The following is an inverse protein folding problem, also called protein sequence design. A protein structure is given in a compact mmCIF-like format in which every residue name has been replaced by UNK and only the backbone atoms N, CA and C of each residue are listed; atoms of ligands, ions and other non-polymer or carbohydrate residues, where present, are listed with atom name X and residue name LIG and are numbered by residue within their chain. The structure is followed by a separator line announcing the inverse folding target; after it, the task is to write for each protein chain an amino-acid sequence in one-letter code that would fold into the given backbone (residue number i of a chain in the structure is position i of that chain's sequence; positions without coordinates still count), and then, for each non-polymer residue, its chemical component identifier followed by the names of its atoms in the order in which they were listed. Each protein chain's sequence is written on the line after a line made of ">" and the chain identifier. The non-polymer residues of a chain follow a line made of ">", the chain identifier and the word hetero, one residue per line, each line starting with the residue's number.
data_IF_721039036723
#
_entry.id   IF_721039036723
#
_cell.length_a   1.000
_cell.length_b   1.000
_cell.length_c   1.000
_cell.angle_alpha   90.00
_cell.angle_beta   90.00
_cell.angle_gamma   90.00
#
_symmetry.space_group_name_H-M   'P 1'
#
loop_
_entity.id
_entity.type
_entity.pdbx_description
1 polymer ?
#
# COMPACT_ATOMS: atom_id res chain seq x y z
N UNK A 1 17.01 8.24 47.74
CA UNK A 1 16.97 7.07 47.78
C UNK A 1 16.16 7.28 46.23
N UNK A 2 17.50 6.86 45.20
CA UNK A 2 17.63 6.63 43.65
C UNK A 2 16.58 5.34 43.67
N UNK A 3 15.32 5.20 42.73
CA UNK A 3 14.96 4.15 42.65
C UNK A 3 15.23 3.68 41.37
N UNK A 4 16.99 2.93 41.18
CA UNK A 4 16.92 2.31 40.53
C UNK A 4 15.81 1.45 39.02
N UNK A 5 15.21 1.85 38.30
CA UNK A 5 14.42 1.18 37.54
C UNK A 5 15.51 -0.16 36.90
N UNK A 6 15.02 -1.18 37.63
CA UNK A 6 15.76 -2.65 37.04
C UNK A 6 15.01 -3.09 35.97
N UNK A 7 15.52 -2.89 34.55
CA UNK A 7 14.96 -3.22 33.22
C UNK A 7 15.49 -4.45 33.40
N UNK A 8 14.29 -5.21 34.30
CA UNK A 8 14.03 -6.97 34.05
C UNK A 8 13.78 -7.39 32.68
N UNK A 9 14.83 -7.89 32.02
CA UNK A 9 14.83 -8.45 30.79
C UNK A 9 14.57 -9.91 31.06
N UNK A 10 13.38 -10.48 31.29
CA UNK A 10 13.39 -11.75 31.47
C UNK A 10 12.54 -11.64 30.23
N UNK A 11 12.88 -12.97 29.62
CA UNK A 11 12.30 -13.50 28.47
C UNK A 11 11.08 -13.65 28.41
N UNK A 12 10.31 -13.01 27.44
CA UNK A 12 8.71 -13.71 27.63
C UNK A 12 8.61 -15.11 26.96
N UNK A 13 7.72 -15.67 27.79
CA UNK A 13 7.56 -17.10 27.61
C UNK A 13 7.46 -17.09 25.66
N UNK A 14 7.68 -18.54 25.25
CA UNK A 14 7.21 -18.86 24.24
C UNK A 14 5.37 -18.78 23.96
N UNK A 15 5.21 -18.21 22.30
CA UNK A 15 3.71 -17.94 22.13
C UNK A 15 3.26 -19.43 21.89
N UNK A 16 2.47 -20.18 22.87
CA UNK A 16 1.37 -21.08 22.64
C UNK A 16 0.92 -21.33 21.33
N UNK A 17 0.23 -22.16 21.04
CA UNK A 17 -0.70 -22.42 19.74
C UNK A 17 -2.03 -21.80 19.71
N UNK A 18 -2.30 -21.71 21.21
CA UNK A 18 -4.01 -21.12 21.77
C UNK A 18 -3.67 -19.80 21.17
N UNK A 19 -2.70 -18.86 22.18
CA UNK A 19 -2.49 -17.21 21.92
C UNK A 19 -2.77 -17.10 20.60
N UNK A 20 -1.28 -17.67 19.88
CA UNK A 20 -1.32 -17.37 18.16
C UNK A 20 -2.79 -17.69 17.38
N UNK A 21 -3.44 -18.47 18.00
CA UNK A 21 -4.95 -18.36 16.65
C UNK A 21 -6.06 -17.41 17.64
N UNK A 22 -5.61 -16.85 18.92
CA UNK A 22 -6.57 -15.30 19.29
C UNK A 22 -5.85 -14.46 18.50
N UNK A 23 -4.45 -14.32 18.49
CA UNK A 23 -3.87 -12.87 18.29
C UNK A 23 -4.20 -13.01 15.84
N UNK A 24 -4.25 -14.18 15.82
CA UNK A 24 -4.01 -14.46 14.33
C UNK A 24 -6.23 -14.06 13.62
N UNK A 25 -6.97 -14.21 14.77
CA UNK A 25 -8.37 -14.48 14.57
C UNK A 25 -8.49 -12.47 14.62
N UNK A 26 -8.26 -11.94 15.63
CA UNK A 26 -8.00 -10.71 15.81
C UNK A 26 -7.69 -9.80 14.80
N UNK A 27 -6.35 -10.27 14.02
CA UNK A 27 -5.46 -9.74 12.93
C UNK A 27 -6.34 -9.77 11.59
N UNK A 28 -6.56 -10.92 11.63
CA UNK A 28 -7.79 -11.17 10.24
C UNK A 28 -9.10 -10.61 10.25
N UNK A 29 -9.48 -10.94 11.46
CA UNK A 29 -10.94 -9.84 11.87
C UNK A 29 -11.15 -8.50 11.27
N UNK A 30 -9.66 -7.91 12.31
CA UNK A 30 -9.78 -5.79 11.78
C UNK A 30 -8.94 -5.41 10.75
N UNK A 31 -8.01 -6.53 10.18
CA UNK A 31 -7.41 -5.94 8.69
C UNK A 31 -7.44 -7.10 7.25
N UNK A 32 -8.20 -8.56 7.19
CA UNK A 32 -7.71 -9.15 6.83
C UNK A 32 -6.57 -10.09 6.50
N UNK A 33 -5.85 -9.60 7.02
CA UNK A 33 -4.25 -9.85 6.81
C UNK A 33 -4.47 -11.67 7.49
N UNK A 34 -4.06 -12.46 6.75
CA UNK A 34 -3.70 -14.00 7.36
C UNK A 34 -2.25 -13.93 7.72
N UNK A 35 -2.19 -14.44 8.94
CA UNK A 35 -0.61 -14.59 9.06
C UNK A 35 -0.77 -16.43 9.87
N UNK A 36 0.03 -17.20 8.56
CA UNK A 36 0.31 -18.53 8.84
C UNK A 36 0.97 -19.30 10.06
N UNK A 37 0.73 -20.60 10.16
CA UNK A 37 1.24 -20.82 11.16
C UNK A 37 2.81 -20.84 10.69
N UNK A 38 3.39 -21.38 9.87
CA UNK A 38 4.52 -20.96 9.87
C UNK A 38 5.44 -19.28 10.01
N UNK A 39 4.71 -18.68 9.86
CA UNK A 39 5.27 -17.11 10.39
C UNK A 39 4.71 -17.24 12.14
N UNK A 40 4.53 -17.93 12.42
CA UNK A 40 4.32 -17.42 14.17
C UNK A 40 5.25 -16.78 14.95
N UNK A 41 6.66 -17.48 14.85
CA UNK A 41 7.43 -16.62 15.34
C UNK A 41 7.62 -15.00 14.80
N UNK A 42 7.52 -14.82 13.31
CA UNK A 42 7.30 -13.36 13.08
C UNK A 42 6.37 -12.24 14.20
N UNK A 43 5.31 -13.29 13.98
CA UNK A 43 4.11 -12.50 15.22
C UNK A 43 4.16 -12.64 16.25
N UNK A 44 5.38 -13.51 17.09
CA UNK A 44 5.61 -13.96 18.53
C UNK A 44 6.95 -12.45 18.70
N UNK A 45 7.63 -12.24 17.68
CA UNK A 45 8.64 -11.42 17.81
C UNK A 45 8.30 -10.19 17.18
N UNK A 46 7.23 -9.90 16.92
CA UNK A 46 6.36 -8.43 16.77
C UNK A 46 5.90 -8.09 18.10
N UNK A 47 5.13 -8.91 18.57
CA UNK A 47 4.71 -8.50 19.68
C UNK A 47 5.38 -8.63 21.02
N UNK A 48 6.18 -9.21 21.09
CA UNK A 48 7.18 -9.63 22.06
C UNK A 48 7.92 -7.95 22.44
N UNK A 49 8.57 -7.74 21.07
CA UNK A 49 8.71 -6.18 20.53
C UNK A 49 8.28 -5.59 21.04
N UNK A 50 7.25 -4.84 20.69
CA UNK A 50 6.02 -4.07 21.49
C UNK A 50 6.02 -4.33 22.88
N UNK A 51 5.39 -5.54 23.33
CA UNK A 51 5.20 -5.98 24.86
C UNK A 51 6.44 -5.55 25.98
N UNK A 52 8.02 -5.92 25.40
CA UNK A 52 8.86 -5.24 26.01
C UNK A 52 9.18 -3.80 26.37
N UNK A 53 8.82 -3.13 24.75
CA UNK A 53 9.01 -1.55 25.20
C UNK A 53 7.55 -1.06 26.41
N UNK A 54 6.83 -1.41 26.45
CA UNK A 54 5.56 -1.36 27.26
C UNK A 54 5.48 -2.03 28.55
N UNK A 55 6.18 -2.45 29.11
CA UNK A 55 6.59 -3.36 30.14
C UNK A 55 5.51 -4.50 30.20
N UNK A 56 4.86 -5.15 29.22
CA UNK A 56 3.99 -6.11 29.60
C UNK A 56 4.68 -7.36 29.51
N UNK A 57 4.11 -8.39 30.56
CA UNK A 57 5.10 -9.28 30.68
C UNK A 57 4.18 -10.99 30.45
N UNK A 58 2.59 -10.55 29.68
CA UNK A 58 2.21 -11.78 29.08
C UNK A 58 0.81 -11.52 27.76
N UNK A 59 1.25 -12.44 26.85
CA UNK A 59 0.09 -11.74 25.71
C UNK A 59 -1.52 -11.80 26.03
N UNK A 60 -2.20 -12.06 27.22
CA UNK A 60 -3.20 -12.14 27.38
C UNK A 60 -3.24 -10.58 28.05
N UNK A 61 -2.72 -10.55 28.81
CA UNK A 61 -2.73 -8.57 29.25
C UNK A 61 -2.59 -7.44 27.84
N UNK A 62 -1.33 -8.26 26.92
CA UNK A 62 -1.39 -7.25 25.69
C UNK A 62 -2.38 -7.58 25.16
N UNK A 63 -3.31 -8.25 24.94
CA UNK A 63 -4.51 -8.17 24.18
C UNK A 63 -5.68 -7.99 24.69
N UNK A 64 -5.84 -7.73 25.83
CA UNK A 64 -6.66 -6.75 26.53
C UNK A 64 -6.43 -4.82 26.14
N UNK A 65 -4.94 -4.59 26.16
CA UNK A 65 -4.56 -3.85 25.96
C UNK A 65 -4.82 -3.15 24.56
N UNK A 66 -4.74 -3.77 23.72
CA UNK A 66 -4.56 -3.45 22.20
C UNK A 66 -6.64 -3.58 22.17
N UNK A 67 -7.25 -4.10 22.90
CA UNK A 67 -9.07 -4.58 22.45
C UNK A 67 -9.41 -3.58 23.48
N UNK A 68 -9.41 -3.03 24.12
CA UNK A 68 -10.00 -2.15 25.14
C UNK A 68 -9.98 -0.62 25.26
N UNK A 69 -10.37 0.14 25.13
CA UNK A 69 -10.66 1.49 25.04
C UNK A 69 -10.27 1.90 23.84
N UNK A 70 -10.19 3.67 24.03
CA UNK A 70 -9.52 4.58 23.13
C UNK A 70 -8.12 4.34 23.02
N UNK A 71 -7.38 3.98 24.32
CA UNK A 71 -5.93 3.64 24.17
C UNK A 71 -5.88 2.41 22.88
N UNK A 72 -6.51 1.30 23.52
CA UNK A 72 -6.19 0.19 22.18
C UNK A 72 -6.33 0.91 20.88
N UNK A 73 -7.15 1.39 20.64
CA UNK A 73 -7.05 1.87 18.96
C UNK A 73 -5.57 2.39 18.15
N UNK A 74 -5.34 3.35 19.52
CA UNK A 74 -3.74 4.25 19.60
C UNK A 74 -2.83 3.04 19.44
N UNK A 75 -2.81 1.70 20.55
CA UNK A 75 -1.94 0.39 20.55
C UNK A 75 -1.92 -0.71 19.11
N UNK A 76 -3.20 -0.35 18.84
CA UNK A 76 -3.51 -1.13 18.10
C UNK A 76 -2.71 -0.56 16.59
N UNK A 77 -2.72 0.92 16.06
CA UNK A 77 -2.41 1.28 15.09
C UNK A 77 -0.82 0.97 15.08
N UNK A 78 0.02 1.35 16.09
CA UNK A 78 1.44 1.31 16.19
C UNK A 78 1.96 -0.54 16.35
N UNK A 79 1.12 -1.56 16.44
CA UNK A 79 1.03 -2.53 16.27
C UNK A 79 0.79 -3.30 15.01
N UNK A 80 0.32 -2.36 14.37
CA UNK A 80 -0.39 -2.89 12.88
C UNK A 80 1.35 -2.21 12.09
N UNK A 81 1.73 -1.45 12.52
CA UNK A 81 3.06 -0.43 11.76
C UNK A 81 3.87 -1.79 11.90
N UNK A 82 4.32 -2.36 13.14
CA UNK A 82 5.63 -4.00 12.78
C UNK A 82 4.83 -5.08 12.29
N UNK A 83 3.42 -4.87 12.04
CA UNK A 83 2.97 -6.40 11.36
C UNK A 83 2.93 -6.21 9.83
N UNK A 84 2.47 -4.72 9.57
CA UNK A 84 2.69 -5.04 7.98
C UNK A 84 4.27 -4.75 7.59
N UNK A 85 4.03 -5.57 6.13
CA UNK A 85 5.55 -5.75 5.24
C UNK A 85 5.48 -4.71 4.55
N UNK A 86 6.45 -3.69 5.09
CA UNK A 86 6.39 -2.63 4.16
C UNK A 86 8.01 -2.85 2.86
N UNK A 87 7.98 -4.04 2.09
CA UNK A 87 9.12 -3.92 1.28
C UNK A 87 8.15 -3.29 -0.29
N UNK A 88 8.81 -2.85 -0.57
CA UNK A 88 8.08 -1.68 -1.36
C UNK A 88 9.41 -1.15 -2.52
N UNK A 89 9.03 -0.30 -3.66
CA UNK A 89 10.28 0.18 -4.31
C UNK A 89 9.70 0.62 -5.48
N UNK A 90 10.26 1.92 -6.50
CA UNK A 90 9.97 2.37 -6.91
C UNK A 90 10.12 1.37 -8.51
N UNK A 91 8.70 1.64 -9.36
CA UNK A 91 8.72 0.93 -10.68
C UNK A 91 8.85 -0.92 -10.32
N UNK A 92 8.35 -1.28 -8.97
CA UNK A 92 9.27 -2.56 -8.61
C UNK A 92 8.24 -3.65 -9.99
N UNK A 93 6.97 -3.14 -10.94
CA UNK A 93 6.98 -4.55 -11.77
C UNK A 93 6.60 -3.36 -13.33
N UNK A 94 7.89 -3.17 -13.66
CA UNK A 94 8.06 -2.23 -14.94
C UNK A 94 7.22 -2.91 -16.16
N UNK A 95 6.73 -3.86 -16.25
CA UNK A 95 5.71 -4.14 -16.95
C UNK A 95 4.47 -3.32 -17.10
N UNK A 96 4.20 -3.39 -15.90
CA UNK A 96 2.71 -2.52 -15.22
C UNK A 96 2.79 -1.40 -15.92
N UNK A 97 3.85 -0.30 -15.54
CA UNK A 97 4.24 1.02 -15.50
C UNK A 97 4.45 1.05 -17.11
N UNK A 98 4.92 0.16 -17.95
CA UNK A 98 4.77 0.94 -19.42
C UNK A 98 3.80 0.31 -19.81
N UNK A 99 2.56 -0.39 -19.61
CA UNK A 99 0.85 -0.36 -19.89
C UNK A 99 0.65 0.72 -19.07
N UNK A 100 0.81 0.99 -18.23
CA UNK A 100 -0.09 2.18 -17.41
C UNK A 100 0.38 3.49 -18.66
N UNK A 101 1.34 3.87 -19.20
CA UNK A 101 2.36 5.15 -20.32
C UNK A 101 1.21 4.55 -21.51
N UNK A 102 1.21 3.40 -22.20
CA UNK A 102 0.79 3.11 -23.09
C UNK A 102 -0.76 3.55 -22.38
N UNK A 103 -1.53 2.85 -21.87
CA UNK A 103 -3.37 3.25 -21.63
C UNK A 103 -3.19 5.26 -21.15
N UNK A 104 -2.44 5.64 -21.17
CA UNK A 104 -3.24 6.95 -20.69
C UNK A 104 -2.58 7.81 -21.79
N UNK A 105 -1.98 7.20 -22.93
CA UNK A 105 -1.64 8.06 -24.15
C UNK A 105 -3.05 7.79 -25.20
N UNK A 106 -3.63 6.58 -24.93
CA UNK A 106 -4.64 6.02 -25.93
C UNK A 106 -6.00 6.96 -24.79
N UNK A 107 -5.94 6.79 -23.51
CA UNK A 107 -7.43 7.04 -23.33
C UNK A 107 -7.34 8.82 -23.16
N UNK A 108 -6.13 9.50 -23.09
CA UNK A 108 -6.49 10.90 -23.56
C UNK A 108 -6.74 11.33 -25.10
N UNK A 109 -6.08 10.73 -25.95
CA UNK A 109 -6.62 10.66 -27.10
C UNK A 109 -7.92 10.18 -26.93
N UNK A 110 -8.51 9.52 -26.41
CA UNK A 110 -10.46 9.24 -26.44
C UNK A 110 -10.46 10.41 -25.90
N UNK A 111 -10.87 11.00 -24.41
CA UNK A 111 -11.68 11.41 -23.44
C UNK A 111 -10.71 13.24 -23.27
N UNK A 112 -9.78 13.45 -24.18
CA UNK A 112 -9.24 14.73 -24.09
C UNK A 112 -8.73 15.28 -22.98
N UNK A 113 -8.01 16.37 -23.08
CA UNK A 113 -7.40 16.60 -21.67
C UNK A 113 -8.31 17.76 -20.78
N UNK A 114 -9.47 17.82 -20.95
CA UNK A 114 -9.92 18.70 -19.98
C UNK A 114 -10.79 18.11 -19.02
N UNK A 115 -10.94 16.71 -18.78
CA UNK A 115 -10.65 15.61 -17.29
C UNK A 115 -9.63 15.18 -16.64
N UNK A 116 -10.03 15.87 -15.51
CA UNK A 116 -8.38 15.16 -14.76
C UNK A 116 -8.68 13.56 -14.44
N UNK A 117 -7.71 13.34 -14.78
CA UNK A 117 -7.18 11.90 -14.33
C UNK A 117 -7.17 11.11 -12.67
N UNK A 118 -8.09 10.36 -12.49
CA UNK A 118 -7.55 10.14 -11.16
C UNK A 118 -6.62 8.46 -11.44
N UNK A 119 -5.71 8.52 -10.38
CA UNK A 119 -5.29 7.50 -10.50
C UNK A 119 -5.00 6.96 -8.65
N UNK A 120 -4.96 5.60 -8.78
CA UNK A 120 -5.28 5.23 -7.16
C UNK A 120 -4.01 4.30 -6.79
N UNK A 121 -3.24 4.23 -6.23
CA UNK A 121 -2.63 2.73 -5.52
C UNK A 121 -3.16 2.52 -4.01
N UNK A 122 -3.22 1.43 -4.36
CA UNK A 122 -4.10 0.44 -2.89
C UNK A 122 -2.90 -0.32 -2.13
N UNK A 123 -2.82 0.02 -1.22
CA UNK A 123 -1.89 -0.53 0.11
C UNK A 123 -0.06 -0.25 -1.03
N UNK A 124 -0.20 1.15 -0.82
CA UNK A 124 1.36 2.12 -1.28
C UNK A 124 2.38 2.33 -0.31
N UNK A 125 2.17 1.32 0.83
CA UNK A 125 3.47 1.40 1.87
C UNK A 125 3.63 2.77 1.95
N UNK A 126 5.80 2.87 1.81
CA UNK A 126 6.12 4.10 1.97
C UNK A 126 6.02 5.05 0.68
N UNK A 127 5.40 4.78 0.00
CA UNK A 127 5.28 6.15 -1.74
C UNK A 127 5.33 5.50 -2.79
N UNK A 128 6.61 4.34 -2.79
CA UNK A 128 6.90 4.48 -4.59
C UNK A 128 6.15 4.19 -4.91
N UNK A 129 5.12 3.07 -5.23
CA UNK A 129 4.24 2.97 -6.05
C UNK A 129 3.07 3.88 -6.18
N UNK A 130 2.77 5.40 -5.82
CA UNK A 130 2.15 6.28 -5.70
C UNK A 130 2.99 7.71 -6.94
N UNK A 131 4.26 7.63 -6.28
CA UNK A 131 5.26 8.31 -6.93
C UNK A 131 5.26 7.58 -8.30
N UNK A 132 5.82 6.55 -8.80
CA UNK A 132 5.98 5.92 -9.84
C UNK A 132 4.50 5.97 -10.95
N UNK A 133 3.52 6.16 -10.25
CA UNK A 133 2.53 6.67 -10.88
C UNK A 133 2.69 7.81 -11.16
N UNK A 134 2.90 9.26 -10.90
CA UNK A 134 2.66 10.54 -10.76
C UNK A 134 4.23 10.80 -11.96
N UNK A 135 5.18 10.02 -11.60
CA UNK A 135 6.35 10.05 -12.65
C UNK A 135 5.58 9.69 -14.21
N UNK A 136 5.12 8.58 -14.25
CA UNK A 136 4.60 8.12 -15.50
C UNK A 136 3.33 9.28 -16.25
N UNK A 137 2.61 9.49 -15.78
CA UNK A 137 1.87 10.09 -15.62
C UNK A 137 2.18 11.88 -16.55
N UNK A 138 3.41 12.34 -15.46
CA UNK A 138 3.68 13.71 -15.99
C UNK A 138 5.26 13.33 -16.96
N UNK A 139 5.73 12.13 -17.67
CA UNK A 139 6.45 12.09 -18.56
C UNK A 139 5.04 11.48 -19.50
N UNK A 140 4.38 11.31 -19.34
CA UNK A 140 3.42 10.96 -20.46
C UNK A 140 2.80 12.37 -20.91
N UNK A 141 2.43 13.48 -20.35
CA UNK A 141 2.46 15.02 -20.77
C UNK A 141 3.63 15.49 -21.38
N UNK A 142 4.93 15.08 -20.95
CA UNK A 142 6.13 15.55 -21.74
C UNK A 142 6.23 15.07 -23.13
N UNK A 143 6.14 13.58 -23.02
CA UNK A 143 5.81 12.83 -24.41
C UNK A 143 4.80 13.86 -25.46
N UNK A 144 3.92 13.65 -25.10
CA UNK A 144 2.66 14.04 -25.96
C UNK A 144 2.51 15.51 -26.17
N UNK A 145 3.63 16.12 -25.48
CA UNK A 145 3.65 18.01 -25.82
C UNK A 145 1.95 18.37 -25.51
N UNK A 146 1.10 17.54 -24.05
CA UNK A 146 0.04 18.00 -23.77
C UNK A 146 0.40 18.06 -22.15
N UNK A 147 -0.58 19.51 -21.59
CA UNK A 147 -1.18 19.26 -20.26
C UNK A 147 -2.14 18.92 -20.06
N UNK A 148 -2.87 18.12 -18.69
CA UNK A 148 -3.88 17.86 -18.24
C UNK A 148 -3.63 18.12 -16.77
N UNK A 149 -4.78 17.80 -15.86
CA UNK A 149 -4.46 17.60 -14.73
C UNK A 149 -4.38 16.26 -14.06
N UNK A 150 -3.91 15.75 -13.44
CA UNK A 150 -3.76 14.61 -13.07
C UNK A 150 -3.96 14.18 -11.24
N UNK A 151 -4.27 13.81 -10.38
CA UNK A 151 -4.10 13.39 -9.18
C UNK A 151 -3.34 11.62 -8.63
N UNK A 152 -3.00 11.44 -7.76
CA UNK A 152 -2.66 9.97 -7.49
C UNK A 152 -3.15 9.78 -6.19
N UNK A 153 -3.75 9.28 -5.40
CA UNK A 153 -4.02 8.82 -4.21
C UNK A 153 -3.57 7.49 -3.74
N UNK A 154 -2.75 7.17 -2.91
CA UNK A 154 -2.20 6.60 -1.82
C UNK A 154 -3.26 5.53 -0.81
N UNK A 155 -3.18 4.54 -0.90
CA UNK A 155 -3.51 4.25 0.23
C UNK A 155 -2.80 3.05 0.96
N UNK A 156 -3.11 3.42 2.36
CA UNK A 156 -2.24 2.02 3.14
C UNK A 156 -3.33 2.22 4.95
N UNK A 157 -3.03 0.94 5.02
CA UNK A 157 -3.82 0.88 6.50
C UNK A 157 -2.29 1.13 7.51
N UNK A 158 -1.50 1.52 7.25
CA UNK A 158 0.33 1.65 8.37
C UNK A 158 0.14 3.24 8.06
N UNK A 159 0.05 3.60 9.06
CA UNK A 159 0.20 5.15 9.41
C UNK A 159 1.51 5.52 9.49
N UNK A 160 2.29 5.03 9.53
CA UNK A 160 4.00 4.86 9.59
C UNK A 160 4.29 5.06 7.90
N UNK A 161 3.94 4.08 7.17
CA UNK A 161 4.28 4.11 6.18
C UNK A 161 3.77 5.16 5.16
N UNK A 162 2.23 5.46 5.77
CA UNK A 162 1.95 7.13 4.62
C UNK A 162 2.67 7.93 5.45
N UNK A 163 3.46 8.17 6.43
CA UNK A 163 3.92 9.17 7.00
C UNK A 163 4.97 9.38 6.56
N UNK A 164 6.06 8.57 5.86
CA UNK A 164 7.08 8.18 4.83
C UNK A 164 6.67 8.78 3.70
N UNK A 165 5.65 8.48 3.08
CA UNK A 165 4.83 8.53 1.48
C UNK A 165 4.78 10.39 1.72
N UNK A 166 4.46 10.69 2.34
CA UNK A 166 3.93 12.40 2.96
C UNK A 166 5.16 12.84 2.95
N UNK A 167 6.30 12.78 3.72
CA UNK A 167 7.54 12.96 3.91
C UNK A 167 8.02 13.14 2.17
N UNK A 168 7.89 12.24 1.86
CA UNK A 168 8.52 11.59 0.22
C UNK A 168 10.47 11.81 -0.12
N UNK A 169 10.60 11.28 1.14
CA UNK A 169 11.77 11.49 1.07
C UNK A 169 12.96 10.10 1.16
N UNK A 170 13.52 9.65 0.70
CA UNK A 170 13.88 8.25 0.39
C UNK A 170 15.77 8.15 0.49
N UNK A 171 16.22 6.97 0.66
CA UNK A 171 17.62 6.63 0.53
C UNK A 171 17.99 7.04 -1.08
N UNK A 172 19.52 6.52 -0.90
CA UNK A 172 20.13 6.64 -2.08
C UNK A 172 19.61 5.06 -3.00
N UNK A 173 19.67 4.03 -2.01
CA UNK A 173 19.33 2.28 -2.65
C UNK A 173 18.17 2.56 -2.94
N UNK A 174 16.86 3.13 -2.65
CA UNK A 174 15.61 3.51 -2.90
C UNK A 174 15.76 3.56 -4.15
N UNK A 175 16.42 4.76 -4.67
CA UNK A 175 16.58 5.33 -6.14
C UNK A 175 17.54 3.94 -7.25
N UNK A 176 18.13 3.10 -6.81
CA UNK A 176 19.07 2.75 -6.83
C UNK A 176 18.06 1.84 -8.88
N UNK A 177 16.64 1.24 -8.58
CA UNK A 177 16.06 0.81 -9.62
C UNK A 177 14.94 2.09 -10.36
N UNK A 178 15.60 3.51 -10.11
CA UNK A 178 14.33 4.35 -11.14
C UNK A 178 16.00 4.82 -12.22
N UNK A 179 15.04 4.92 -13.22
CA UNK A 179 16.36 5.54 -13.86
C UNK A 179 17.03 6.88 -14.10
N UNK A 180 17.74 6.76 -14.57
CA UNK A 180 19.02 8.32 -13.99
C UNK A 180 18.08 9.86 -14.21
N UNK A 181 17.61 9.43 -15.75
CA UNK A 181 16.81 10.89 -15.86
C UNK A 181 15.33 10.84 -15.58
N UNK A 182 14.95 10.18 -14.39
CA UNK A 182 14.11 10.53 -13.92
C UNK A 182 14.26 10.22 -12.37
N UNK A 183 15.43 10.14 -12.26
CA UNK A 183 16.16 10.42 -10.87
C UNK A 183 16.35 12.11 -11.13
N UNK A 184 17.40 12.44 -11.83
CA UNK A 184 17.47 13.72 -11.60
C UNK A 184 16.11 14.66 -12.25
N UNK A 185 15.17 14.41 -12.96
CA UNK A 185 14.08 15.54 -12.83
C UNK A 185 13.03 15.29 -11.92
N UNK A 186 13.22 14.00 -10.68
CA UNK A 186 11.91 14.30 -10.32
C UNK A 186 12.30 14.60 -8.20
N UNK A 187 13.89 13.96 -8.00
CA UNK A 187 14.62 14.43 -6.86
C UNK A 187 15.46 15.23 -6.76
N UNK A 188 15.60 15.67 -5.55
CA UNK A 188 16.68 16.79 -5.27
C UNK A 188 17.14 16.40 -3.90
N UNK A 189 18.89 16.67 -3.90
CA UNK A 189 18.81 16.04 -2.34
C UNK A 189 18.26 17.01 -1.46
N UNK A 190 18.15 16.22 -0.09
CA UNK A 190 17.67 16.71 0.76
C UNK A 190 18.45 16.62 2.69
N UNK A 191 19.75 16.50 1.92
CA UNK A 191 20.54 16.18 3.79
C UNK A 191 20.38 15.04 3.87
N UNK A 192 21.76 14.82 4.63
CA UNK A 192 22.12 13.44 4.88
C UNK A 192 22.00 12.43 3.90
N UNK A 193 22.88 12.58 2.69
CA UNK A 193 22.79 11.70 1.20
C UNK A 193 21.15 11.34 1.29
N UNK A 194 20.15 11.33 1.63
CA UNK A 194 18.71 11.74 1.17
C UNK A 194 18.48 12.47 -0.13
N UNK A 195 17.59 11.79 -0.57
CA UNK A 195 16.90 12.50 -1.81
C UNK A 195 15.24 12.57 -1.35
N UNK A 196 14.92 14.26 -1.94
CA UNK A 196 13.10 14.21 -1.96
C UNK A 196 12.90 14.41 -2.91
N UNK A 197 11.31 13.61 -3.64
CA UNK A 197 10.68 13.98 -4.39
C UNK A 197 10.39 15.55 -4.50
N UNK A 198 10.54 16.48 -5.85
CA UNK A 198 10.26 17.85 -5.85
C UNK A 198 9.05 18.00 -5.73
N UNK A 199 8.68 19.43 -5.33
CA UNK A 199 7.25 19.60 -4.88
C UNK A 199 6.00 19.71 -6.03
N UNK A 200 6.77 19.92 -7.22
CA UNK A 200 5.72 19.86 -8.30
C UNK A 200 5.52 18.62 -9.10
N UNK A 201 5.73 17.60 -7.99
CA UNK A 201 5.45 15.97 -8.43
C UNK A 201 4.74 15.53 -6.97
N UNK A 202 5.14 15.93 -5.91
CA UNK A 202 4.64 15.65 -4.80
C UNK A 202 3.39 16.07 -4.20
N UNK A 203 2.98 17.25 -4.55
CA UNK A 203 1.60 17.90 -4.65
C UNK A 203 0.31 17.06 -5.49
N UNK A 204 1.23 16.35 -6.50
CA UNK A 204 -0.27 15.86 -7.20
C UNK A 204 -0.41 14.10 -6.61
N UNK A 205 0.27 13.67 -5.83
CA UNK A 205 0.10 12.58 -4.41
C UNK A 205 -0.22 13.24 -2.60
N UNK A 206 -1.84 12.49 -2.97
CA UNK A 206 -2.29 12.77 -1.63
C UNK A 206 -2.15 10.80 -1.24
N UNK A 207 -1.90 10.87 0.28
CA UNK A 207 -1.64 9.78 0.74
C UNK A 207 -2.77 9.77 1.95
N UNK A 208 -3.68 8.57 2.05
CA UNK A 208 -4.63 8.55 3.46
C UNK A 208 -4.83 7.15 4.11
N UNK A 209 -4.91 6.97 5.22
CA UNK A 209 -5.29 5.85 5.65
C UNK A 209 -6.70 5.09 5.24
N UNK A 210 -6.74 4.07 4.80
CA UNK A 210 -7.56 2.89 4.08
C UNK A 210 -7.52 1.30 4.54
N UNK A 211 -8.06 1.09 5.44
CA UNK A 211 -8.27 -0.24 5.30
C UNK A 211 -9.48 -0.62 3.82
N UNK A 212 -8.69 -1.75 3.74
CA UNK A 212 -9.32 -2.57 2.49
C UNK A 212 -10.70 -3.44 2.52
N UNK A 213 -10.34 -3.79 3.90
CA UNK A 213 -12.22 -4.16 4.50
C UNK A 213 -13.29 -3.19 4.30
N UNK A 214 -13.11 -1.59 4.15
CA UNK A 214 -13.89 -0.64 4.47
C UNK A 214 -13.88 -0.24 2.87
N UNK A 215 -13.54 -0.64 2.10
CA UNK A 215 -13.39 -0.54 0.53
C UNK A 215 -15.24 0.10 -0.19
N UNK A 216 -16.35 -0.65 0.59
CA UNK A 216 -17.58 0.08 0.64
C UNK A 216 -18.13 1.14 0.74
N UNK A 217 -17.15 1.91 1.60
CA UNK A 217 -17.38 3.13 2.59
C UNK A 217 -16.27 4.35 1.94
N UNK A 218 -15.54 3.59 1.19
CA UNK A 218 -13.85 4.53 0.29
C UNK A 218 -15.17 5.60 -0.05
N UNK A 219 -13.68 7.12 -0.40
CA UNK A 219 -14.56 7.83 -1.21
C UNK A 219 -14.05 8.15 -2.25
N UNK A 220 -13.18 7.39 -2.68
CA UNK A 220 -12.74 7.28 -4.60
C UNK A 220 -13.83 6.53 -5.45
N UNK A 221 -14.04 7.17 -6.34
CA UNK A 221 -14.76 6.45 -7.59
C UNK A 221 -14.32 6.88 -8.24
N UNK A 222 -14.99 6.60 -9.59
CA UNK A 222 -14.70 7.19 -11.12
C UNK A 222 -13.30 7.09 -11.22
N UNK A 223 -12.37 6.12 -11.03
CA UNK A 223 -10.56 6.42 -10.59
C UNK A 223 -10.36 6.05 -12.30
N UNK A 224 -9.58 6.39 -13.10
CA UNK A 224 -9.08 6.05 -14.29
C UNK A 224 -8.31 4.96 -14.55
N UNK A 225 -7.51 5.04 -13.13
CA UNK A 225 -6.75 3.78 -12.76
C UNK A 225 -6.96 3.67 -11.91
N UNK A 226 -6.41 2.24 -11.55
CA UNK A 226 -6.62 1.37 -10.15
C UNK A 226 -5.13 0.06 -10.32
N UNK A 227 -4.26 0.73 -8.94
CA UNK A 227 -2.91 -0.42 -8.87
C UNK A 227 -3.55 -0.91 -7.08
N UNK A 228 -3.62 -2.33 -7.75
CA UNK A 228 -3.60 -2.98 -6.39
C UNK A 228 -2.51 -4.17 -6.70
N UNK A 229 -1.44 -4.23 -6.42
CA UNK A 229 0.22 -4.89 -6.63
C UNK A 229 0.97 -5.50 -4.71
N UNK A 230 0.84 -6.90 -4.86
CA UNK A 230 1.82 -7.47 -3.87
C UNK A 230 0.62 -6.96 -2.47
N UNK A 231 -0.24 -6.80 -2.72
CA UNK A 231 -1.53 -6.39 -1.69
C UNK A 231 -2.04 -8.08 -1.05
N UNK A 232 -3.01 -8.34 -2.16
CA UNK A 232 -3.95 -9.17 -2.07
C UNK A 232 -3.23 -10.90 -1.76
N UNK A 233 -1.98 -10.91 -1.93
CA UNK A 233 -1.16 -12.40 -0.88
C UNK A 233 -1.27 -12.40 0.25
N UNK A 234 -2.03 -11.29 0.91
CA UNK A 234 -2.18 -11.54 2.75
C UNK A 234 -3.38 -11.70 3.04
N UNK A 235 -4.28 -12.15 1.90
CA UNK A 235 -5.91 -12.34 2.30
C UNK A 235 -5.88 -13.48 1.54
N UNK A 236 -7.24 -14.06 2.25
CA UNK A 236 -7.88 -15.16 1.73
C UNK A 236 -8.73 -15.17 0.36
N UNK A 237 -8.66 -16.54 -0.61
CA UNK A 237 -9.13 -16.31 -1.73
C UNK A 237 -10.00 -15.27 -2.01
N UNK A 238 -11.20 -16.24 -1.09
CA UNK A 238 -12.02 -15.23 -1.28
C UNK A 238 -12.30 -14.09 -0.71
N UNK A 239 -11.59 -13.22 0.19
CA UNK A 239 -11.28 -11.91 0.42
C UNK A 239 -10.90 -11.25 -0.95
N UNK A 240 -9.82 -11.91 -1.31
CA UNK A 240 -9.08 -11.12 -2.71
C UNK A 240 -10.11 -11.01 -3.82
N UNK A 241 -11.38 -11.76 -4.02
CA UNK A 241 -12.25 -11.78 -5.16
C UNK A 241 -13.42 -10.72 -4.46
N UNK A 242 -13.77 -10.90 -2.91
CA UNK A 242 -14.43 -9.87 -2.52
C UNK A 242 -13.72 -8.02 -2.45
N UNK A 243 -12.33 -7.70 -2.48
CA UNK A 243 -11.81 -6.93 -2.56
C UNK A 243 -11.48 -6.77 -4.05
N UNK A 244 -11.73 -7.19 -5.05
CA UNK A 244 -11.38 -6.85 -6.45
C UNK A 244 -12.22 -6.32 -7.08
N UNK A 245 -13.22 -7.19 -6.40
CA UNK A 245 -15.04 -6.75 -6.92
C UNK A 245 -14.79 -5.27 -6.66
N UNK A 246 -14.52 -4.98 -5.11
CA UNK A 246 -15.09 -3.24 -5.09
C UNK A 246 -14.20 -2.78 -5.36
N UNK A 247 -12.97 -2.99 -6.09
CA UNK A 247 -11.92 -2.14 -6.62
C UNK A 247 -12.59 -1.86 -8.20
N UNK A 248 -12.94 -3.11 -9.02
CA UNK A 248 -13.82 -2.65 -10.30
C UNK A 248 -15.53 -1.65 -10.36
N UNK A 249 -15.89 -2.03 -8.99
CA UNK A 249 -17.11 -1.23 -8.75
C UNK A 249 -16.81 0.44 -9.09
N UNK A 250 -15.36 1.13 -8.84
CA UNK A 250 -14.75 2.23 -8.21
C UNK A 250 -13.88 3.26 -9.58
N UNK A 251 -13.69 2.19 -10.82
CA UNK A 251 -13.53 2.29 -12.20
C UNK A 251 -14.43 2.99 -12.31
N UNK A 252 -13.45 4.10 -13.56
CA UNK A 252 -14.41 5.02 -14.44
C UNK A 252 -15.18 4.05 -15.25
N UNK A 253 -16.17 4.57 -16.53
CA UNK A 253 -16.09 3.46 -17.85
C UNK A 253 -14.18 3.92 -18.53
N UNK A 254 -14.19 2.50 -19.23
CA UNK A 254 -12.41 2.86 -19.49
C UNK A 254 -11.66 2.61 -18.66
N UNK A 255 -11.79 2.67 -17.46
CA UNK A 255 -11.05 2.68 -16.23
C UNK A 255 -9.89 1.28 -16.40
N UNK A 256 -8.75 1.58 -15.63
CA UNK A 256 -8.05 0.51 -15.80
C UNK A 256 -7.30 0.31 -14.50
N UNK A 257 -7.62 -1.46 -13.87
CA UNK A 257 -6.91 -1.89 -13.16
C UNK A 257 -6.08 -2.75 -13.52
N UNK A 258 -4.81 -2.48 -12.37
CA UNK A 258 -3.63 -3.63 -12.79
C UNK A 258 -3.40 -4.42 -11.06
N UNK A 259 -3.23 -5.35 -11.61
CA UNK A 259 -3.07 -6.13 -10.13
C UNK A 259 -1.68 -7.06 -10.20
N UNK A 260 -1.32 -7.56 -8.70
CA UNK A 260 0.01 -8.37 -8.76
C UNK A 260 -0.09 -9.23 -9.77
N UNK A 261 0.83 -9.87 -10.82
CA UNK A 261 0.55 -11.21 -11.05
C UNK A 261 0.68 -12.11 -10.35
N UNK A 262 0.33 -13.36 -10.12
CA UNK A 262 -0.14 -14.58 -9.55
C UNK A 262 -0.44 -14.12 -8.32
N UNK A 263 -1.38 -13.05 -7.86
CA UNK A 263 -1.98 -12.74 -7.20
C UNK A 263 -3.47 -13.05 -6.86
N UNK A 264 -3.80 -12.93 -8.26
CA UNK A 264 -5.61 -13.90 -8.41
C UNK A 264 -5.21 -14.63 -9.84
N UNK A 265 -6.37 -16.18 -9.56
CA UNK A 265 -6.22 -17.20 -10.21
C UNK A 265 -7.37 -16.85 -10.50
N UNK A 266 -8.05 -17.37 -11.85
CA UNK A 266 -9.21 -17.93 -12.26
C UNK A 266 -11.27 -16.45 -11.20
N UNK A 267 -10.36 -15.24 -11.55
CA UNK A 267 -11.37 -14.57 -11.23
C UNK A 267 -11.61 -13.43 -12.69
N UNK A 268 -12.39 -13.48 -12.51
CA UNK A 268 -13.59 -12.16 -13.43
C UNK A 268 -14.46 -11.40 -13.17
N UNK A 269 -15.12 -10.50 -14.08
CA UNK A 269 -15.81 -9.58 -13.23
C UNK A 269 -16.45 -9.12 -14.63
N UNK A 270 -17.89 -9.12 -14.41
CA UNK A 270 -18.72 -8.93 -16.06
C UNK A 270 -18.63 -7.68 -16.64
N UNK A 271 -18.18 -6.61 -15.55
CA UNK A 271 -18.35 -5.37 -16.06
C UNK A 271 -16.58 -4.88 -16.65
N UNK A 272 -15.45 -5.83 -16.27
CA UNK A 272 -14.29 -5.95 -17.35
C UNK A 272 -14.00 -6.89 -18.35
N UNK A 273 -12.77 -6.52 -18.91
CA UNK A 273 -12.21 -7.11 -20.01
C UNK A 273 -11.04 -7.46 -19.65
N UNK A 274 -10.07 -8.35 -19.59
CA UNK A 274 -8.68 -8.74 -19.89
C UNK A 274 -8.08 -7.73 -20.70
N UNK A 275 -6.70 -6.75 -20.10
CA UNK A 275 -5.55 -6.80 -21.64
C UNK A 275 -4.61 -7.51 -21.71
N UNK A 276 -5.10 -7.61 -23.02
CA UNK A 276 -3.52 -8.53 -24.04
C UNK A 276 -2.56 -8.55 -23.50
N UNK A 277 -1.75 -8.37 -22.54
CA UNK A 277 -0.55 -8.62 -22.08
C UNK A 277 0.07 -9.58 -20.84
N UNK A 278 0.75 -10.61 -21.58
CA UNK A 278 0.68 -11.90 -20.75
C UNK A 278 2.04 -11.37 -19.40
N UNK A 279 2.33 -10.13 -19.37
CA UNK A 279 3.36 -9.71 -18.68
C UNK A 279 2.99 -9.26 -17.75
N UNK A 280 1.31 -8.52 -17.53
CA UNK A 280 0.83 -8.03 -16.79
C UNK A 280 -0.65 -8.70 -16.23
N UNK A 281 -0.98 -8.57 -15.10
CA UNK A 281 -2.30 -8.73 -14.99
C UNK A 281 -3.34 -7.89 -14.71
N UNK A 282 -3.91 -7.11 -15.60
CA UNK A 282 -4.35 -6.15 -16.20
C UNK A 282 -6.32 -6.18 -16.46
N UNK A 283 -6.89 -5.17 -16.53
CA UNK A 283 -8.34 -5.17 -17.04
C UNK A 283 -8.70 -3.73 -17.60
N UNK A 284 -9.36 -3.84 -18.32
CA UNK A 284 -10.26 -2.36 -18.46
C UNK A 284 -11.61 -2.70 -18.35
N UNK A 285 -12.23 -0.85 -17.61
CA UNK A 285 -13.91 -1.08 -17.58
C UNK A 285 -14.70 -1.60 -19.12
N UNK A 286 -15.70 -1.82 -19.20
CA UNK A 286 -16.36 -1.53 -20.47
C UNK A 286 -16.98 -0.07 -19.93
N UNK A 287 -17.10 0.43 -21.17
CA UNK A 287 -17.52 2.01 -21.61
C UNK A 287 -19.46 1.85 -21.23
#
# INVERSE_FOLDING_TARGET
>A
MQAEGVWSLQPLADMSATEFRVWQALLEDRTGIVVSAERQSFLQTSLGGRMRELGVGDYASYYRRVTDGPHGAMEWSSLLDRLTVQETRFFRHRPSFDLLATYLRERLAEIGTAHPLKLWSVGCSSGEEPYSLAMVAAETQVEMGLSWYFGVTGTDISLSALNKAREAIYSPRKLDEVDAALAQRYFQPCGDGRYQVVASLAERVCCARLNVLELARAPMSGMDVIFCQNLLIYFRRWRRREILNRLAERLAPGGLLVIGVGEMVDWHHPALEPVADERVLAFTRKG
#
